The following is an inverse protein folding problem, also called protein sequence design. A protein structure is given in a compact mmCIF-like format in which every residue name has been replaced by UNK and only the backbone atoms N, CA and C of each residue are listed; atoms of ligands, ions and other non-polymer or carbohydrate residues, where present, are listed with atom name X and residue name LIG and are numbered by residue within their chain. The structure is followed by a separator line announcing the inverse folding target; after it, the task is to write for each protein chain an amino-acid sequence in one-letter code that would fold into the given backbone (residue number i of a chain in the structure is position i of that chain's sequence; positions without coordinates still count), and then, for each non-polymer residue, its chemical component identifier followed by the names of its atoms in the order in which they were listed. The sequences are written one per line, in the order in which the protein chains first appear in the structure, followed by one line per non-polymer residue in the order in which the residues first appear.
data_IF_239554876334
#
_entry.id   IF_239554876334
#
_cell.length_a   1.000
_cell.length_b   1.000
_cell.length_c   1.000
_cell.angle_alpha   90.00
_cell.angle_beta   90.00
_cell.angle_gamma   90.00
#
_symmetry.space_group_name_H-M   'P 1'
#
loop_
_entity.id
_entity.type
_entity.pdbx_description
1 polymer ?
#
# COMPACT_ATOMS: atom_id res chain seq x y z
N UNK A 1 1.71 -39.30 9.55
CA UNK A 1 1.44 -37.88 10.40
C UNK A 1 2.27 -37.24 9.90
N UNK A 2 4.16 -37.38 11.03
CA UNK A 2 4.82 -36.51 10.68
C UNK A 2 5.15 -36.24 9.53
N UNK A 3 6.01 -37.54 8.61
CA UNK A 3 6.26 -36.87 7.29
C UNK A 3 5.04 -36.04 6.50
N UNK A 4 4.12 -36.16 6.73
CA UNK A 4 2.79 -35.75 6.05
C UNK A 4 3.22 -33.67 6.37
N UNK A 5 3.18 -33.93 7.74
CA UNK A 5 3.05 -32.62 8.16
C UNK A 5 5.11 -31.69 7.58
N UNK A 6 5.81 -32.43 7.49
CA UNK A 6 6.97 -31.96 6.99
C UNK A 6 6.93 -31.64 5.52
N UNK A 7 6.23 -32.37 4.94
CA UNK A 7 5.97 -32.37 3.39
C UNK A 7 5.11 -31.16 2.87
N UNK A 8 4.02 -30.96 4.28
CA UNK A 8 3.31 -29.63 3.65
C UNK A 8 4.01 -28.29 4.28
N UNK A 9 5.03 -28.05 5.53
CA UNK A 9 5.93 -27.31 4.98
C UNK A 9 6.57 -27.14 4.17
N UNK A 10 7.69 -27.86 3.81
CA UNK A 10 8.26 -27.80 2.42
C UNK A 10 7.43 -27.28 1.30
N UNK A 11 6.05 -27.11 1.00
CA UNK A 11 5.07 -27.53 0.22
C UNK A 11 4.94 -25.80 0.62
N UNK A 12 4.54 -25.58 1.64
CA UNK A 12 4.25 -24.10 2.25
C UNK A 12 5.73 -23.16 2.04
N UNK A 13 6.68 -23.70 2.09
CA UNK A 13 8.25 -22.56 2.44
C UNK A 13 8.24 -22.25 0.62
N UNK A 14 8.47 -23.45 -0.30
CA UNK A 14 7.98 -23.32 -1.71
C UNK A 14 7.30 -22.86 -2.29
N UNK A 15 5.91 -22.76 -2.12
CA UNK A 15 5.06 -21.51 -2.70
C UNK A 15 5.33 -19.93 -1.91
N UNK A 16 5.27 -20.36 -0.79
CA UNK A 16 6.02 -18.79 -0.60
C UNK A 16 7.14 -18.14 -0.49
N UNK A 17 8.20 -18.86 -0.36
CA UNK A 17 9.57 -18.48 -1.79
C UNK A 17 9.13 -17.86 -2.92
N UNK A 18 8.45 -18.69 -4.08
CA UNK A 18 8.19 -18.60 -5.00
C UNK A 18 6.90 -16.79 -5.11
N UNK A 19 6.30 -17.21 -4.48
CA UNK A 19 5.30 -16.03 -4.40
C UNK A 19 5.77 -15.05 -3.74
N UNK A 20 7.02 -14.68 -3.01
CA UNK A 20 7.94 -13.76 -2.73
C UNK A 20 8.51 -12.75 -3.00
N UNK A 21 9.62 -13.44 -3.86
CA UNK A 21 10.40 -12.51 -5.23
C UNK A 21 9.81 -12.51 -6.25
N UNK A 22 8.45 -13.49 -6.64
CA UNK A 22 7.71 -13.40 -8.31
C UNK A 22 6.96 -12.13 -8.60
N UNK A 23 6.26 -11.99 -6.93
CA UNK A 23 5.89 -10.47 -6.98
C UNK A 23 6.68 -9.31 -6.86
N UNK A 24 7.43 -9.50 -5.81
CA UNK A 24 8.37 -8.55 -5.30
C UNK A 24 9.40 -8.04 -6.45
N UNK A 25 9.48 -8.80 -7.30
CA UNK A 25 10.28 -8.59 -8.12
C UNK A 25 9.87 -7.39 -9.22
N UNK A 26 8.14 -7.27 -9.49
CA UNK A 26 7.18 -6.65 -10.57
C UNK A 26 7.13 -5.20 -10.28
N UNK A 27 7.44 -5.12 -8.96
CA UNK A 27 7.37 -3.53 -8.22
C UNK A 27 8.53 -2.72 -9.03
N UNK A 28 9.51 -3.75 -8.49
CA UNK A 28 11.16 -2.59 -8.65
C UNK A 28 11.37 -2.93 -10.12
N UNK A 29 11.14 -3.62 -11.07
CA UNK A 29 11.24 -3.99 -12.41
C UNK A 29 10.08 -2.62 -13.13
N UNK A 30 9.41 -2.94 -12.77
CA UNK A 30 8.33 -1.17 -12.80
C UNK A 30 8.85 -0.08 -13.26
N UNK A 31 9.02 0.52 -11.62
CA UNK A 31 9.88 1.44 -10.79
C UNK A 31 11.34 1.69 -12.10
N UNK A 32 11.61 0.87 -11.96
CA UNK A 32 13.47 0.95 -12.54
C UNK A 32 13.46 0.99 -14.09
N UNK A 33 12.28 0.56 -14.39
CA UNK A 33 12.55 0.70 -16.17
C UNK A 33 11.78 2.09 -16.38
N UNK A 34 10.70 2.51 -15.25
CA UNK A 34 10.14 4.16 -15.57
C UNK A 34 11.59 4.94 -15.57
N UNK A 35 12.47 4.58 -14.50
CA UNK A 35 13.78 5.73 -14.36
C UNK A 35 14.30 5.80 -15.45
N UNK A 36 14.39 4.85 -15.73
CA UNK A 36 15.65 4.33 -16.91
C UNK A 36 15.07 5.19 -18.53
N UNK A 37 13.42 5.20 -18.79
CA UNK A 37 13.34 5.32 -19.44
C UNK A 37 13.16 7.06 -19.77
N UNK A 38 12.52 7.65 -18.51
CA UNK A 38 13.04 9.27 -18.40
C UNK A 38 14.40 9.62 -18.33
N UNK A 39 15.67 9.18 -18.05
CA UNK A 39 16.83 9.23 -17.93
C UNK A 39 17.18 9.12 -19.24
N UNK A 40 16.68 8.68 -20.23
CA UNK A 40 17.08 8.21 -22.02
C UNK A 40 16.22 9.34 -22.51
N UNK A 41 15.27 10.13 -22.31
CA UNK A 41 15.07 11.41 -22.49
C UNK A 41 15.24 12.14 -22.27
N UNK A 42 16.13 12.10 -20.85
CA UNK A 42 17.20 13.26 -20.20
C UNK A 42 18.49 13.72 -20.91
N UNK A 43 18.87 12.44 -21.27
CA UNK A 43 19.82 11.93 -21.93
C UNK A 43 19.73 12.88 -23.67
N UNK A 44 18.93 12.43 -24.00
CA UNK A 44 18.60 13.31 -25.15
C UNK A 44 18.37 14.70 -25.45
N UNK A 45 18.05 14.90 -24.43
CA UNK A 45 18.16 16.48 -24.52
C UNK A 45 19.28 17.20 -23.62
N UNK A 46 20.06 16.52 -23.51
CA UNK A 46 21.81 17.18 -22.73
C UNK A 46 22.35 15.89 -22.35
N UNK A 47 23.05 15.30 -24.00
CA UNK A 47 24.22 14.73 -23.68
C UNK A 47 25.53 14.66 -22.75
N UNK A 48 26.12 16.22 -22.87
CA UNK A 48 27.19 16.24 -21.91
C UNK A 48 26.38 16.21 -20.12
N UNK A 49 25.73 16.09 -19.82
CA UNK A 49 25.50 15.47 -18.30
C UNK A 49 25.30 14.11 -18.01
N UNK A 50 25.49 12.99 -18.80
CA UNK A 50 25.78 11.45 -19.24
C UNK A 50 25.97 10.98 -17.62
N UNK A 51 27.30 11.48 -17.21
CA UNK A 51 27.77 10.89 -16.05
C UNK A 51 26.57 11.13 -14.64
N UNK A 52 26.09 12.75 -14.70
CA UNK A 52 25.46 13.02 -13.33
C UNK A 52 23.80 12.21 -13.57
N UNK A 53 23.08 11.97 -15.13
CA UNK A 53 22.16 11.60 -15.07
C UNK A 53 21.72 10.26 -14.87
N UNK A 54 23.12 9.64 -15.50
CA UNK A 54 23.24 8.07 -15.59
C UNK A 54 23.68 7.72 -13.63
N UNK A 55 24.45 8.38 -13.07
CA UNK A 55 24.53 8.46 -11.51
C UNK A 55 23.34 8.49 -10.81
N UNK A 56 22.30 9.16 -11.00
CA UNK A 56 21.15 9.44 -10.49
C UNK A 56 20.20 8.47 -10.77
N UNK A 57 19.85 7.84 -11.80
CA UNK A 57 19.46 6.94 -12.07
C UNK A 57 19.67 5.29 -11.54
N UNK A 58 21.29 5.22 -11.42
CA UNK A 58 21.46 4.01 -10.71
C UNK A 58 21.43 4.59 -9.07
N UNK A 59 21.43 5.42 -8.69
CA UNK A 59 21.19 5.37 -7.35
C UNK A 59 19.92 5.79 -6.75
N UNK A 60 18.74 5.69 -7.90
CA UNK A 60 17.26 6.03 -7.84
C UNK A 60 16.55 4.40 -8.43
N UNK A 61 17.50 3.58 -9.11
CA UNK A 61 16.76 2.09 -9.21
C UNK A 61 17.37 1.53 -7.91
N UNK A 62 18.76 1.56 -7.45
CA UNK A 62 19.17 0.86 -6.04
C UNK A 62 17.95 0.89 -4.84
N UNK A 63 17.64 2.55 -4.83
CA UNK A 63 16.61 2.40 -3.23
C UNK A 63 15.27 1.81 -4.18
N UNK A 64 15.16 1.78 -5.63
CA UNK A 64 13.40 0.90 -5.53
C UNK A 64 13.78 -0.57 -5.63
N UNK A 65 15.09 -1.48 -6.07
CA UNK A 65 15.45 -2.47 -5.69
C UNK A 65 15.58 -2.85 -4.85
N UNK A 66 15.24 -1.71 -3.30
CA UNK A 66 15.55 -2.37 -1.87
C UNK A 66 14.34 -3.56 -1.65
N UNK A 67 13.14 -3.04 -2.27
CA UNK A 67 12.10 -4.00 -1.80
C UNK A 67 12.06 -5.17 -2.59
N UNK A 68 12.36 -4.94 -3.40
CA UNK A 68 12.60 -7.05 -4.28
C UNK A 68 14.06 -7.46 -3.16
N UNK A 69 14.82 -6.78 -3.03
CA UNK A 69 16.05 -7.50 -1.93
C UNK A 69 15.11 -7.91 -0.77
N UNK A 70 14.32 -7.39 -0.49
CA UNK A 70 13.11 -8.04 0.95
C UNK A 70 12.88 -9.04 0.94
N UNK A 71 11.97 -9.07 -0.67
CA UNK A 71 11.40 -9.94 -1.11
C UNK A 71 11.94 -11.36 -1.29
N UNK A 72 13.51 -11.11 -1.58
CA UNK A 72 14.40 -12.14 -1.75
C UNK A 72 14.79 -12.60 -0.12
N UNK A 73 15.23 -12.19 0.20
CA UNK A 73 15.88 -12.29 1.11
C UNK A 73 15.10 -13.27 2.24
N UNK A 74 13.79 -13.06 1.96
CA UNK A 74 12.43 -13.92 2.95
C UNK A 74 12.40 -15.20 2.21
N UNK A 75 12.42 -15.18 0.55
CA UNK A 75 12.61 -16.09 -0.36
C UNK A 75 13.13 -17.04 -0.20
N UNK A 76 14.72 -16.48 0.06
CA UNK A 76 15.94 -17.70 0.35
C UNK A 76 16.16 -18.26 1.87
N UNK A 77 15.15 -17.34 2.79
CA UNK A 77 14.62 -17.73 4.48
C UNK A 77 14.28 -18.74 4.32
N UNK A 78 12.77 -18.23 3.71
CA UNK A 78 11.69 -19.78 3.63
C UNK A 78 12.29 -21.03 2.89
N UNK A 79 13.26 -21.03 1.96
CA UNK A 79 13.65 -22.21 1.12
C UNK A 79 14.98 -23.09 1.97
N UNK A 80 15.67 -22.55 2.59
CA UNK A 80 16.55 -22.74 3.91
C UNK A 80 16.45 -22.80 5.21
N UNK A 81 15.10 -22.45 5.59
CA UNK A 81 14.51 -22.68 7.33
C UNK A 81 14.03 -24.17 7.68
N UNK A 82 15.12 -24.36 8.49
CA UNK A 82 14.59 -25.48 9.29
C UNK A 82 13.41 -25.12 10.49
N UNK A 83 12.27 -25.81 10.14
CA UNK A 83 11.33 -25.98 11.06
C UNK A 83 11.43 -27.19 11.64
N UNK A 84 11.56 -26.70 13.30
CA UNK A 84 11.68 -27.96 14.23
C UNK A 84 11.15 -28.34 14.44
N UNK A 85 9.83 -27.97 14.56
CA UNK A 85 8.59 -28.70 14.93
C UNK A 85 7.43 -27.92 14.42
N UNK A 86 6.89 -29.15 13.09
CA UNK A 86 5.97 -28.75 11.97
C UNK A 86 4.68 -29.08 12.72
N UNK A 87 3.90 -27.55 12.08
CA UNK A 87 2.38 -27.26 12.48
C UNK A 87 1.39 -26.58 11.01
N UNK A 88 0.46 -27.44 11.51
CA UNK A 88 -0.21 -26.39 9.94
C UNK A 88 -0.35 -24.80 10.11
N UNK A 89 0.12 -24.63 11.20
CA UNK A 89 -0.58 -22.89 11.62
C UNK A 89 0.61 -22.55 11.54
N UNK A 90 2.32 -23.29 10.87
CA UNK A 90 3.55 -23.24 10.84
C UNK A 90 3.39 -23.21 8.82
N UNK A 91 2.82 -24.32 8.67
CA UNK A 91 2.47 -24.26 6.99
C UNK A 91 1.72 -22.76 6.25
N UNK A 92 0.40 -22.40 7.16
CA UNK A 92 0.27 -21.17 6.90
C UNK A 92 0.57 -19.71 6.83
N UNK A 93 1.74 -20.08 8.00
CA UNK A 93 2.30 -18.58 8.26
C UNK A 93 3.61 -18.31 7.10
N UNK A 94 4.13 -19.52 6.81
CA UNK A 94 5.16 -19.53 5.96
C UNK A 94 4.50 -19.07 4.20
N UNK A 95 3.22 -19.47 4.41
CA UNK A 95 2.58 -18.94 3.06
C UNK A 95 2.54 -17.59 3.39
N UNK A 96 1.59 -17.39 4.03
CA UNK A 96 1.70 -16.02 4.63
C UNK A 96 2.29 -14.97 4.39
N UNK A 97 3.63 -15.43 5.19
CA UNK A 97 4.82 -14.58 4.50
C UNK A 97 5.14 -14.41 3.20
N UNK A 98 5.47 -15.15 2.18
CA UNK A 98 5.90 -15.05 1.77
C UNK A 98 5.14 -14.03 0.44
N UNK A 99 3.81 -14.12 0.45
CA UNK A 99 2.50 -13.87 0.04
C UNK A 99 2.71 -12.00 0.68
N UNK A 100 3.49 -11.98 1.97
CA UNK A 100 3.19 -10.52 2.40
C UNK A 100 4.09 -9.32 1.68
N UNK A 101 5.63 -10.19 2.10
CA UNK A 101 6.61 -9.32 1.85
C UNK A 101 6.25 -8.87 -0.27
N UNK A 102 5.98 -9.89 -0.54
CA UNK A 102 5.85 -10.06 -1.82
C UNK A 102 5.32 -9.01 -2.72
N UNK A 103 3.67 -8.90 -2.31
CA UNK A 103 2.71 -7.66 -2.47
C UNK A 103 3.22 -6.37 -1.71
N UNK A 104 3.88 -6.41 -0.74
CA UNK A 104 3.91 -5.28 -0.20
C UNK A 104 5.76 -4.25 -0.97
N UNK A 105 6.46 -5.76 -1.22
CA UNK A 105 7.35 -4.63 -2.08
C UNK A 105 6.98 -4.33 -3.79
N UNK A 106 5.65 -5.21 -4.26
CA UNK A 106 5.11 -4.39 -5.59
C UNK A 106 5.16 -2.86 -5.58
N UNK A 107 4.25 -2.58 -4.42
CA UNK A 107 3.74 -1.13 -4.43
C UNK A 107 4.87 -0.60 -4.08
N UNK A 108 5.90 -0.35 -3.37
CA UNK A 108 6.88 0.30 -3.08
C UNK A 108 7.88 0.77 -4.34
N UNK A 109 8.09 -0.63 -4.73
CA UNK A 109 9.20 -0.52 -6.28
C UNK A 109 8.42 0.17 -7.36
N UNK A 110 7.12 0.00 -7.36
CA UNK A 110 6.75 1.03 -8.67
C UNK A 110 6.42 2.87 -7.93
N UNK A 111 6.06 3.17 -6.93
CA UNK A 111 6.29 4.28 -6.60
C UNK A 111 7.75 4.88 -6.36
N UNK A 112 8.23 4.15 -6.02
CA UNK A 112 9.74 4.74 -5.70
C UNK A 112 10.65 4.75 -7.26
N UNK A 113 10.34 4.49 -8.10
CA UNK A 113 10.61 4.64 -9.50
C UNK A 113 10.51 6.13 -9.92
N UNK A 114 8.97 6.64 -9.29
CA UNK A 114 8.69 7.96 -9.81
C UNK A 114 9.95 9.47 -9.63
N UNK A 115 9.95 9.09 -8.29
CA UNK A 115 11.24 10.54 -8.24
C UNK A 115 12.45 10.46 -8.80
N UNK A 116 12.93 9.04 -8.80
CA UNK A 116 14.25 8.73 -9.57
C UNK A 116 14.42 9.55 -10.78
N UNK A 117 12.63 8.94 -11.76
CA UNK A 117 12.54 9.22 -13.09
C UNK A 117 12.45 11.11 -13.28
N UNK A 118 12.01 11.72 -12.38
CA UNK A 118 11.52 13.10 -12.54
C UNK A 118 12.88 14.01 -11.83
N UNK A 119 13.91 12.94 -11.01
CA UNK A 119 15.29 13.67 -10.89
C UNK A 119 15.74 13.74 -12.19
N UNK A 120 15.94 12.61 -12.66
CA UNK A 120 16.86 12.48 -13.92
C UNK A 120 16.53 13.55 -15.15
N UNK A 121 14.78 13.99 -15.07
CA UNK A 121 14.26 15.02 -16.02
C UNK A 121 14.98 16.24 -15.36
N UNK A 122 14.74 16.76 -14.40
CA UNK A 122 15.29 18.07 -13.47
C UNK A 122 16.25 18.21 -13.36
N UNK A 123 17.66 16.94 -13.16
CA UNK A 123 18.74 17.32 -13.99
C UNK A 123 19.66 18.09 -14.93
N UNK A 124 18.76 17.04 -15.72
CA UNK A 124 19.04 17.63 -17.48
C UNK A 124 18.48 19.52 -17.72
N UNK A 125 17.87 20.01 -16.82
CA UNK A 125 16.85 20.80 -16.66
C UNK A 125 17.73 22.07 -15.88
N UNK A 126 18.43 21.39 -14.92
CA UNK A 126 19.20 22.16 -13.78
C UNK A 126 20.19 21.45 -12.97
N UNK A 127 21.12 21.18 -13.73
CA UNK A 127 22.15 20.39 -13.54
C UNK A 127 22.85 20.82 -11.81
N UNK A 128 23.14 22.30 -11.58
CA UNK A 128 23.18 22.89 -10.11
C UNK A 128 22.49 22.32 -8.99
N UNK A 129 21.32 21.98 -9.31
CA UNK A 129 20.47 21.69 -8.10
C UNK A 129 20.70 19.73 -8.10
N UNK A 130 21.70 19.43 -8.32
CA UNK A 130 21.85 17.89 -8.38
C UNK A 130 21.74 17.10 -6.89
N UNK A 131 22.81 18.31 -6.22
CA UNK A 131 22.77 17.67 -4.63
C UNK A 131 21.34 17.75 -4.35
N UNK A 132 20.53 18.94 -4.23
CA UNK A 132 18.90 19.33 -3.56
C UNK A 132 17.92 18.11 -4.27
N UNK A 133 18.49 17.74 -5.42
CA UNK A 133 17.70 16.72 -6.12
C UNK A 133 17.74 15.09 -5.46
N UNK A 134 18.72 15.16 -5.43
CA UNK A 134 19.28 13.71 -4.81
C UNK A 134 18.85 13.58 -3.86
N UNK A 135 18.56 14.48 -2.71
CA UNK A 135 18.41 14.86 -1.55
C UNK A 135 16.26 14.69 -1.61
N UNK A 136 15.79 15.66 -2.22
CA UNK A 136 14.39 15.57 -2.59
C UNK A 136 13.96 13.80 -2.85
N UNK A 137 14.94 13.26 -3.65
CA UNK A 137 14.51 12.20 -4.65
C UNK A 137 14.82 10.77 -3.17
N UNK A 138 15.86 10.98 -2.71
CA UNK A 138 15.77 9.67 -1.54
C UNK A 138 14.96 10.21 -0.16
N UNK A 139 14.56 11.19 -0.25
CA UNK A 139 13.74 11.50 1.20
C UNK A 139 12.96 10.65 0.77
N UNK A 140 11.74 11.24 -0.86
CA UNK A 140 10.53 10.97 -0.98
C UNK A 140 10.99 8.63 -1.20
N UNK A 141 11.54 8.56 -1.80
CA UNK A 141 12.09 7.13 -1.91
C UNK A 141 11.68 6.34 -0.51
N UNK A 142 12.38 6.65 0.07
CA UNK A 142 12.57 6.47 1.27
C UNK A 142 10.84 6.26 2.20
N UNK A 143 10.44 7.33 2.22
CA UNK A 143 8.92 7.01 2.46
C UNK A 143 7.84 6.06 1.46
N UNK A 144 8.18 5.91 0.14
CA UNK A 144 7.84 5.37 -0.24
C UNK A 144 8.29 3.96 -0.10
N UNK A 145 9.39 3.60 0.93
CA UNK A 145 9.35 2.03 0.88
C UNK A 145 9.23 1.45 2.39
N UNK A 146 8.53 2.75 3.24
CA UNK A 146 7.98 2.03 4.36
C UNK A 146 6.80 1.17 4.60
N UNK A 147 5.78 1.03 3.07
CA UNK A 147 5.02 -0.24 3.29
C UNK A 147 5.52 -1.50 3.02
N UNK A 148 6.71 -1.47 2.33
CA UNK A 148 7.56 -2.54 2.06
C UNK A 148 8.41 -2.71 3.64
N UNK A 149 8.76 -2.30 4.03
CA UNK A 149 9.02 -2.51 5.33
C UNK A 149 8.17 -2.98 6.62
N UNK A 150 7.06 -2.60 6.53
CA UNK A 150 5.81 -3.11 7.41
C UNK A 150 5.54 -4.30 6.82
N UNK A 151 5.59 -4.68 5.50
CA UNK A 151 5.27 -6.21 5.18
C UNK A 151 6.39 -6.90 5.79
N UNK A 152 7.61 -6.67 5.16
CA UNK A 152 8.88 -7.39 6.11
C UNK A 152 8.56 -7.43 7.48
N UNK A 153 7.83 -7.02 8.10
CA UNK A 153 8.05 -6.99 10.06
C UNK A 153 7.09 -8.11 9.87
N UNK A 154 5.64 -7.61 9.40
CA UNK A 154 5.10 -9.08 9.25
C UNK A 154 5.23 -10.62 9.05
N UNK A 155 5.73 -10.41 7.98
CA UNK A 155 6.62 -12.11 7.09
C UNK A 155 7.42 -12.24 7.90
N UNK A 156 8.86 -11.64 8.78
CA UNK A 156 9.59 -11.85 9.44
C UNK A 156 8.88 -12.34 11.05
N UNK A 157 7.53 -11.79 11.50
CA UNK A 157 6.95 -12.57 12.56
C UNK A 157 6.30 -13.39 12.07
N UNK A 158 5.47 -13.95 11.02
CA UNK A 158 4.77 -15.32 10.86
C UNK A 158 6.42 -16.29 10.79
N UNK A 159 7.40 -15.88 10.15
CA UNK A 159 8.48 -16.89 9.86
C UNK A 159 9.11 -17.33 11.31
N UNK A 160 9.20 -16.58 12.11
CA UNK A 160 10.07 -16.96 13.41
C UNK A 160 9.15 -16.89 14.98
N UNK A 161 7.89 -16.44 14.94
CA UNK A 161 7.22 -16.96 16.00
C UNK A 161 6.45 -17.72 16.03
N UNK A 162 6.59 -18.21 17.07
CA UNK A 162 6.13 -19.75 17.59
C UNK A 162 4.48 -19.33 18.20
N UNK A 163 3.25 -19.95 17.78
CA UNK A 163 1.95 -19.75 17.47
C UNK A 163 1.06 -20.94 18.89
N UNK A 164 2.58 -21.94 19.59
CA UNK A 164 1.74 -22.83 20.21
C UNK A 164 1.31 -24.02 19.69
N UNK A 165 0.17 -24.72 20.41
CA UNK A 165 -1.24 -25.62 20.03
C UNK A 165 -2.45 -24.36 19.75
N UNK A 166 -2.41 -23.10 19.47
CA UNK A 166 -3.42 -22.53 18.90
C UNK A 166 -4.10 -24.00 17.86
N UNK A 167 -5.66 -23.32 18.03
CA UNK A 167 -6.60 -24.16 17.30
C UNK A 167 -6.11 -23.86 15.62
N UNK A 168 -6.80 -24.39 14.93
CA UNK A 168 -6.62 -25.25 13.78
C UNK A 168 -7.00 -23.53 12.81
N UNK A 169 -8.31 -23.38 13.00
CA UNK A 169 -8.51 -21.56 12.74
C UNK A 169 -7.48 -20.50 12.90
N UNK A 170 -6.92 -20.55 13.77
CA UNK A 170 -5.79 -19.76 13.61
C UNK A 170 -4.64 -19.73 12.47
N UNK A 171 -4.48 -20.84 11.66
CA UNK A 171 -4.23 -20.94 10.83
C UNK A 171 -4.23 -20.07 9.46
N UNK A 172 -5.20 -20.44 9.36
CA UNK A 172 -6.35 -19.38 8.03
C UNK A 172 -6.27 -18.07 8.78
N UNK A 173 -5.96 -17.70 9.99
CA UNK A 173 -5.91 -16.09 10.45
C UNK A 173 -4.64 -15.39 10.04
N UNK A 174 -2.98 -16.47 10.35
CA UNK A 174 -1.71 -16.58 9.77
C UNK A 174 -1.49 -15.97 8.39
N UNK A 175 -2.66 -17.06 7.42
CA UNK A 175 -2.25 -16.45 6.14
C UNK A 175 -2.91 -15.16 5.95
N UNK A 176 -4.30 -15.39 6.88
CA UNK A 176 -4.88 -13.53 6.63
C UNK A 176 -4.08 -12.66 6.95
N UNK A 177 -3.16 -12.31 7.85
CA UNK A 177 -2.59 -11.55 8.26
C UNK A 177 -1.29 -10.82 7.12
N UNK A 178 -0.79 -12.17 6.98
CA UNK A 178 -0.10 -11.78 5.75
C UNK A 178 -0.60 -11.17 4.40
N UNK A 179 -1.39 -11.69 3.99
CA UNK A 179 -2.17 -11.27 2.72
C UNK A 179 -2.85 -10.21 3.12
N UNK A 180 -3.69 -9.50 4.16
CA UNK A 180 -3.84 -8.39 4.77
C UNK A 180 -2.86 -7.13 4.88
N UNK A 181 -1.90 -7.38 5.54
CA UNK A 181 -0.33 -6.43 5.33
C UNK A 181 0.02 -6.26 3.60
N UNK A 182 0.19 -7.55 3.19
CA UNK A 182 0.64 -7.19 1.41
C UNK A 182 -0.30 -6.67 0.46
N UNK A 183 -1.49 -6.71 0.67
CA UNK A 183 -2.52 -6.17 -0.03
C UNK A 183 -2.71 -4.50 0.39
N UNK A 184 -2.65 -4.26 2.00
CA UNK A 184 -2.78 -3.16 1.91
C UNK A 184 -1.02 -2.28 1.88
N UNK A 185 -0.35 -2.52 1.70
CA UNK A 185 1.10 -1.79 1.40
C UNK A 185 0.89 -1.65 -0.39
N UNK A 186 0.19 -2.55 -1.06
CA UNK A 186 0.13 -2.13 -2.51
C UNK A 186 -0.06 -0.01 -2.82
N UNK A 187 -1.22 -0.14 -2.29
CA UNK A 187 -1.92 0.79 -2.85
C UNK A 187 -1.10 2.41 -2.25
N UNK A 188 -0.52 2.47 -0.71
CA UNK A 188 0.19 3.07 -0.20
C UNK A 188 1.84 3.14 -0.47
N UNK A 189 2.12 2.48 -1.08
CA UNK A 189 3.76 1.98 -1.38
C UNK A 189 3.48 3.14 -2.99
N UNK A 190 2.58 2.51 -3.97
CA UNK A 190 2.89 3.27 -5.32
C UNK A 190 2.00 4.46 -4.99
N UNK A 191 1.02 4.87 -4.26
CA UNK A 191 0.51 6.37 -4.01
C UNK A 191 1.43 7.77 -3.16
N UNK A 192 2.69 7.19 -2.75
CA UNK A 192 3.40 7.97 -1.94
C UNK A 192 4.95 8.12 -2.77
N UNK A 193 4.75 7.28 -3.46
CA UNK A 193 5.60 7.88 -5.41
C UNK A 193 5.25 9.27 -5.96
N UNK A 194 4.00 9.20 -5.99
CA UNK A 194 3.62 10.45 -7.09
C UNK A 194 3.98 11.65 -6.20
N UNK A 195 3.50 12.03 -5.25
CA UNK A 195 4.07 13.60 -4.41
C UNK A 195 5.72 13.61 -4.60
N UNK A 196 6.22 12.48 -4.34
CA UNK A 196 7.77 12.62 -4.64
C UNK A 196 8.42 13.09 -5.88
N UNK A 197 7.75 12.10 -6.85
CA UNK A 197 7.87 12.69 -8.37
C UNK A 197 7.87 14.09 -8.33
N UNK A 198 6.62 14.33 -8.17
CA UNK A 198 5.98 15.76 -8.46
C UNK A 198 7.06 17.08 -7.44
N UNK A 199 7.36 16.50 -6.79
CA UNK A 199 8.33 17.19 -5.50
C UNK A 199 9.62 17.32 -6.34
N UNK A 200 10.11 16.88 -7.01
CA UNK A 200 11.59 16.45 -7.83
C UNK A 200 11.29 17.25 -9.06
N UNK A 201 10.18 17.42 -9.41
CA UNK A 201 9.76 18.01 -10.50
C UNK A 201 9.44 19.35 -10.13
N UNK A 202 8.95 19.67 -9.29
CA UNK A 202 8.56 21.05 -8.91
C UNK A 202 10.03 21.55 -8.18
N UNK A 203 11.11 20.98 -8.09
CA UNK A 203 12.28 20.95 -7.12
C UNK A 203 13.00 22.00 -8.47
N UNK A 204 13.23 21.24 -9.34
CA UNK A 204 13.51 22.08 -10.86
C UNK A 204 12.86 23.00 -11.57
N UNK A 205 11.39 22.77 -11.20
CA UNK A 205 10.71 24.09 -11.80
C UNK A 205 10.92 25.58 -10.91
N UNK A 206 10.74 25.84 -9.63
CA UNK A 206 10.67 26.65 -8.53
C UNK A 206 11.91 26.34 -7.48
N UNK A 207 13.02 26.42 -7.12
CA UNK A 207 14.31 25.96 -6.25
C UNK A 207 13.69 26.54 -5.14
N UNK A 208 13.26 27.93 -4.93
CA UNK A 208 13.38 28.59 -3.92
C UNK A 208 11.83 28.11 -3.01
N UNK A 209 10.88 27.15 -3.64
CA UNK A 209 10.00 26.79 -2.55
C UNK A 209 10.45 25.12 -2.38
N UNK A 210 11.44 24.96 -2.10
CA UNK A 210 11.61 23.78 -1.46
C UNK A 210 11.51 23.41 -0.32
N UNK A 211 11.50 23.94 0.59
CA UNK A 211 11.17 23.90 1.84
C UNK A 211 9.69 23.82 1.93
N UNK A 212 8.70 24.36 1.67
CA UNK A 212 6.82 23.99 1.10
C UNK A 212 6.82 23.16 0.38
N UNK A 213 7.44 22.81 -0.46
CA UNK A 213 7.23 21.63 -1.83
C UNK A 213 7.66 20.13 -0.62
N UNK A 214 9.04 20.29 0.18
CA UNK A 214 9.35 18.95 0.94
C UNK A 214 8.42 18.74 2.06
N UNK A 215 7.44 19.76 3.01
CA UNK A 215 6.85 19.64 4.06
C UNK A 215 5.63 18.89 3.44
N UNK A 216 5.24 19.52 1.92
CA UNK A 216 4.03 19.32 1.64
C UNK A 216 4.22 17.64 0.99
N UNK A 217 5.22 17.29 0.77
CA UNK A 217 5.15 16.02 0.36
C UNK A 217 5.33 15.07 1.35
N UNK A 218 6.12 15.18 2.15
CA UNK A 218 5.82 14.34 3.59
C UNK A 218 4.27 14.07 4.07
N UNK A 219 3.76 15.59 4.08
CA UNK A 219 2.55 15.27 5.15
C UNK A 219 1.58 14.63 4.04
N UNK A 220 1.54 14.92 2.72
CA UNK A 220 0.51 14.17 1.57
C UNK A 220 1.18 12.31 1.96
N UNK A 221 2.02 12.40 1.77
CA UNK A 221 2.92 10.60 1.62
C UNK A 221 2.66 10.39 3.07
N UNK A 222 2.68 10.89 4.25
CA UNK A 222 2.04 9.80 5.46
C UNK A 222 0.85 9.88 5.48
N UNK A 223 0.00 10.55 5.35
CA UNK A 223 -1.21 10.22 5.00
C UNK A 223 -1.71 9.51 4.09
N UNK A 224 -0.85 9.17 2.58
CA UNK A 224 -0.98 7.99 1.75
C UNK A 224 -1.00 6.80 2.29
N UNK A 225 0.11 6.81 3.38
CA UNK A 225 0.17 5.54 4.28
C UNK A 225 -0.55 5.15 5.31
N UNK A 226 -1.73 5.77 5.90
CA UNK A 226 -2.61 5.21 6.80
C UNK A 226 -3.01 3.86 6.64
N UNK A 227 -3.81 4.11 5.10
CA UNK A 227 -4.30 2.31 4.83
C UNK A 227 -3.31 1.03 4.77
N UNK A 228 -1.99 1.23 4.77
CA UNK A 228 -0.69 0.26 5.35
C UNK A 228 -1.00 0.27 6.61
N UNK A 229 -1.03 1.28 7.89
CA UNK A 229 -1.06 1.14 8.55
C UNK A 229 -2.19 0.39 9.62
N UNK A 230 -3.40 0.65 9.08
CA UNK A 230 -5.02 0.07 8.98
C UNK A 230 -3.86 -1.36 8.99
N UNK A 231 -4.10 -1.79 7.25
CA UNK A 231 -4.19 -3.04 7.12
C UNK A 231 -2.46 -3.93 8.15
N UNK A 232 -1.63 -3.57 8.71
CA UNK A 232 -0.71 -3.69 9.76
C UNK A 232 -1.48 -4.04 10.92
N UNK A 233 -2.52 -3.00 11.44
CA UNK A 233 -3.48 -3.21 12.47
C UNK A 233 -3.99 -4.95 12.34
N UNK A 234 -4.84 -5.16 11.23
CA UNK A 234 -5.52 -6.06 11.48
C UNK A 234 -4.71 -7.26 11.29
N UNK A 235 -3.49 -6.82 10.53
CA UNK A 235 -2.61 -8.34 10.41
C UNK A 235 -2.22 -8.92 12.07
N UNK A 236 -1.72 -7.80 12.72
CA UNK A 236 -1.17 -8.07 13.97
C UNK A 236 -2.30 -8.29 14.95
N UNK A 237 -3.82 -7.89 14.50
CA UNK A 237 -4.99 -8.10 15.64
C UNK A 237 -4.97 -10.00 14.87
N UNK A 238 -5.14 -10.46 14.01
CA UNK A 238 -5.20 -11.67 13.28
C UNK A 238 -4.24 -12.51 13.70
N UNK A 239 -2.90 -12.11 14.38
CA UNK A 239 -1.82 -12.89 14.42
C UNK A 239 -1.86 -13.05 15.77
N UNK A 240 -2.15 -12.05 16.88
CA UNK A 240 -2.02 -11.91 18.46
C UNK A 240 -3.09 -12.42 19.18
N UNK A 241 -4.85 -11.80 18.35
CA UNK A 241 -5.98 -12.26 18.89
C UNK A 241 -6.00 -13.73 19.57
N UNK A 242 -6.56 -13.88 21.23
CA UNK A 242 -6.96 -15.63 21.13
C UNK A 242 -8.63 -15.09 21.44
N UNK A 243 -8.32 -16.85 20.06
CA UNK A 243 -9.88 -16.81 19.14
C UNK A 243 -10.68 -18.13 19.98
N UNK A 244 -9.92 -18.71 21.30
CA UNK A 244 -10.42 -19.11 22.34
C UNK A 244 -10.91 -20.33 21.48
N UNK A 245 -11.83 -21.28 21.90
CA UNK A 245 -12.74 -22.17 21.75
C UNK A 245 -13.42 -21.94 19.98
N UNK A 246 -13.11 -21.24 19.42
CA UNK A 246 -13.93 -20.64 18.18
C UNK A 246 -14.00 -21.93 16.92
N UNK A 247 -15.62 -22.52 17.24
CA UNK A 247 -15.44 -23.89 16.16
C UNK A 247 -14.42 -23.54 14.82
N UNK A 248 -13.95 -24.26 13.70
CA UNK A 248 -13.23 -23.88 12.60
C UNK A 248 -14.61 -23.53 12.00
N UNK A 249 -15.93 -23.77 12.02
CA UNK A 249 -16.51 -23.54 10.71
C UNK A 249 -17.93 -22.53 11.53
N UNK A 250 -17.88 -21.14 11.12
CA UNK A 250 -17.49 -20.46 10.18
C UNK A 250 -16.36 -19.33 10.64
N UNK A 251 -15.93 -19.64 11.57
CA UNK A 251 -14.78 -18.75 11.73
C UNK A 251 -13.67 -18.27 10.88
N UNK A 252 -13.09 -19.25 10.05
CA UNK A 252 -12.04 -19.49 9.12
C UNK A 252 -12.12 -18.45 7.89
N UNK A 253 -13.88 -18.44 7.50
CA UNK A 253 -13.66 -17.46 6.51
C UNK A 253 -14.56 -16.60 6.92
N UNK A 254 -14.42 -15.93 8.70
CA UNK A 254 -14.43 -14.82 9.01
C UNK A 254 -13.26 -13.90 9.25
N UNK A 255 -12.50 -14.88 9.19
CA UNK A 255 -10.62 -13.99 9.46
C UNK A 255 -10.05 -13.72 8.67
N UNK A 256 -10.24 -14.88 7.17
CA UNK A 256 -9.61 -14.60 5.72
C UNK A 256 -10.93 -13.21 5.12
N UNK A 257 -12.13 -13.05 5.69
CA UNK A 257 -12.86 -12.09 4.93
C UNK A 257 -12.32 -10.85 5.68
N UNK A 258 -12.07 -10.79 7.32
CA UNK A 258 -12.11 -9.37 7.68
C UNK A 258 -10.13 -9.50 6.98
N UNK A 259 -9.29 -10.48 6.96
CA UNK A 259 -8.18 -9.73 5.98
C UNK A 259 -7.81 -9.34 4.64
N UNK A 260 -9.15 -9.64 4.07
CA UNK A 260 -9.35 -9.31 2.55
C UNK A 260 -10.34 -8.09 2.83
N UNK A 261 -11.07 -7.74 3.19
CA UNK A 261 -12.07 -6.28 3.51
C UNK A 261 -10.95 -5.50 3.78
N UNK A 262 -10.20 -5.42 4.68
CA UNK A 262 -9.22 -3.79 4.79
C UNK A 262 -8.12 -4.18 4.11
N UNK A 263 -7.34 -5.02 3.60
CA UNK A 263 -6.40 -5.01 2.33
C UNK A 263 -6.29 -5.01 1.19
N UNK A 264 -7.66 -4.98 0.55
CA UNK A 264 -7.92 -4.62 -0.68
C UNK A 264 -8.62 -3.58 -0.53
N UNK A 265 -9.41 -2.86 0.57
CA UNK A 265 -9.85 -1.47 0.12
C UNK A 265 -8.71 -0.42 0.49
N UNK A 266 -7.82 -0.95 1.17
CA UNK A 266 -6.61 0.27 1.14
C UNK A 266 -5.95 0.13 0.15
N UNK A 267 -6.25 -0.37 -0.95
CA UNK A 267 -5.50 -0.16 -1.99
C UNK A 267 -5.81 1.17 -2.99
N UNK A 268 -7.03 1.38 -3.37
CA UNK A 268 -7.55 2.19 -3.90
C UNK A 268 -7.28 3.67 -2.82
N UNK A 269 -7.56 3.53 -1.75
CA UNK A 269 -7.04 4.78 -1.15
C UNK A 269 -5.81 5.11 -0.87
N UNK A 270 -4.56 4.16 -0.43
CA UNK A 270 -3.39 4.73 -0.55
C UNK A 270 -2.57 5.24 -1.96
N UNK A 271 -3.40 4.74 -2.73
CA UNK A 271 -3.52 5.28 -4.30
C UNK A 271 -3.66 6.80 -4.51
N UNK A 272 -5.16 6.84 -4.07
CA UNK A 272 -6.05 7.87 -4.39
C UNK A 272 -5.75 9.15 -3.74
N UNK A 273 -5.08 8.99 -2.54
CA UNK A 273 -4.70 9.83 -1.88
C UNK A 273 -3.05 10.32 -2.20
N UNK A 274 -2.34 9.32 -3.23
CA UNK A 274 -0.68 10.19 -3.42
C UNK A 274 -1.18 10.99 -4.59
N UNK A 275 -2.43 10.21 -5.37
CA UNK A 275 -2.39 11.06 -6.12
C UNK A 275 -2.76 12.71 -5.94
N UNK A 276 -3.97 13.24 -4.92
CA UNK A 276 -4.17 14.28 -4.17
C UNK A 276 -2.60 15.12 -4.14
N UNK A 277 -1.75 14.26 -3.24
CA UNK A 277 -0.50 14.89 -2.63
C UNK A 277 0.02 15.20 -4.19
N UNK A 278 0.41 14.53 -4.92
CA UNK A 278 1.33 14.64 -6.27
C UNK A 278 0.59 16.32 -6.85
N UNK A 279 -0.73 16.30 -6.71
CA UNK A 279 -1.20 17.37 -7.48
C UNK A 279 -1.02 18.69 -5.96
N UNK A 280 -0.94 18.62 -5.04
CA UNK A 280 -0.64 19.94 -4.64
C UNK A 280 0.77 19.77 -4.59
N UNK A 281 1.69 19.08 -4.60
CA UNK A 281 2.86 19.38 -4.68
C UNK A 281 3.73 20.04 -6.18
N UNK A 282 2.51 19.75 -7.28
CA UNK A 282 2.62 20.36 -8.60
C UNK A 282 1.71 21.81 -8.17
N UNK A 283 1.42 21.99 -7.78
CA UNK A 283 0.57 22.74 -7.51
C UNK A 283 1.14 24.17 -6.72
N UNK A 284 2.04 23.87 -5.39
CA UNK A 284 2.85 24.50 -4.72
C UNK A 284 3.63 25.17 -5.81
N UNK A 285 4.28 24.35 -6.88
CA UNK A 285 5.78 24.58 -7.59
C UNK A 285 5.53 25.59 -8.65
N UNK A 286 3.81 25.56 -8.97
CA UNK A 286 3.73 26.34 -9.57
C UNK A 286 3.19 27.62 -9.41
N UNK A 287 2.75 27.58 -8.22
CA UNK A 287 1.61 29.04 -7.42
C UNK A 287 2.35 28.96 -5.91
N UNK A 288 3.39 28.98 -5.50
CA UNK A 288 3.85 28.71 -4.22
C UNK A 288 3.51 30.05 -2.86
N UNK A 289 2.79 30.90 -3.61
CA UNK A 289 2.01 31.68 -2.55
C UNK A 289 0.64 31.20 -1.88
N UNK A 290 -0.29 29.88 -2.73
CA UNK A 290 -1.41 29.38 -2.51
C UNK A 290 -0.71 27.89 -1.60
N UNK A 291 0.24 27.70 -0.98
CA UNK A 291 0.80 26.42 -0.39
C UNK A 291 -0.58 25.92 0.69
N UNK A 292 -0.63 27.11 1.79
CA UNK A 292 -2.09 26.82 2.72
C UNK A 292 -3.11 26.14 2.25
N UNK A 293 -4.40 27.35 0.97
CA UNK A 293 -4.92 26.22 0.38
C UNK A 293 -4.93 25.32 0.18
N UNK A 294 -3.65 24.84 -0.68
CA UNK A 294 -3.49 23.65 -1.78
C UNK A 294 -3.47 22.53 -0.30
N UNK A 295 -2.54 22.72 0.56
CA UNK A 295 -2.60 21.62 1.87
C UNK A 295 -3.48 21.11 2.40
N UNK A 296 -4.42 22.16 2.46
CA UNK A 296 -6.16 21.69 3.61
C UNK A 296 -6.93 21.53 2.20
N UNK A 297 -7.03 21.67 0.94
CA UNK A 297 -8.14 20.72 0.06
C UNK A 297 -7.16 19.40 -0.12
N UNK A 298 -5.67 19.75 0.20
CA UNK A 298 -5.48 18.11 -0.21
C UNK A 298 -5.95 17.03 0.77
N UNK A 299 -5.87 17.71 2.48
CA UNK A 299 -5.80 16.88 3.46
C UNK A 299 -7.53 16.91 3.38
N UNK A 300 -8.30 17.63 3.07
CA UNK A 300 -9.77 17.41 3.11
C UNK A 300 -10.17 15.92 1.98
N UNK A 301 -9.40 16.06 0.75
CA UNK A 301 -9.90 15.39 -0.20
C UNK A 301 -9.00 14.31 0.24
N UNK A 302 -7.93 13.92 0.45
CA UNK A 302 -7.27 12.69 1.04
C UNK A 302 -7.98 12.08 2.60
N UNK A 303 -8.44 12.81 3.46
CA UNK A 303 -9.81 12.54 4.38
C UNK A 303 -11.22 11.36 3.75
N UNK A 304 -11.87 12.07 2.75
CA UNK A 304 -12.54 11.60 2.43
C UNK A 304 -12.21 10.32 1.25
N UNK A 305 -10.90 10.31 0.73
CA UNK A 305 -10.15 9.04 -0.05
C UNK A 305 -9.83 8.26 0.78
N UNK A 306 -10.06 8.17 2.20
CA UNK A 306 -9.89 7.05 3.09
C UNK A 306 -10.78 6.18 3.98
N UNK A 307 -11.82 6.81 3.68
CA UNK A 307 -13.43 6.13 4.28
C UNK A 307 -14.18 4.82 3.76
N UNK A 308 -13.47 4.57 2.38
CA UNK A 308 -13.66 3.13 1.71
C UNK A 308 -12.80 2.27 2.81
N UNK A 309 -11.71 2.43 2.93
CA UNK A 309 -10.39 1.84 3.81
C UNK A 309 -11.02 1.50 5.39
N UNK A 310 -11.47 2.80 5.80
CA UNK A 310 -12.21 3.27 6.89
C UNK A 310 -13.42 1.69 7.18
N UNK A 311 -13.91 1.91 6.27
CA UNK A 311 -15.32 0.63 5.96
C UNK A 311 -14.65 -0.63 6.39
N UNK A 312 -13.91 -0.63 5.31
CA UNK A 312 -13.21 -2.04 5.31
C UNK A 312 -12.40 -2.48 6.60
N UNK A 313 -11.84 -1.69 7.36
CA UNK A 313 -11.83 -1.87 8.88
C UNK A 313 -12.75 -1.85 9.58
N UNK A 314 -13.53 -1.63 9.75
CA UNK A 314 -14.86 -1.69 10.04
C UNK A 314 -15.59 -3.16 10.21
N UNK A 315 -15.86 -3.55 9.09
CA UNK A 315 -16.56 -4.85 8.62
C UNK A 315 -15.16 -6.10 9.30
N UNK A 316 -13.60 -5.41 9.55
CA UNK A 316 -12.91 -6.30 9.51
C UNK A 316 -13.22 -6.55 10.88
N UNK A 317 -13.35 -5.63 11.83
CA UNK A 317 -13.11 -5.59 13.32
C UNK A 317 -14.96 -6.28 13.67
N UNK A 318 -16.14 -6.05 13.08
CA UNK A 318 -17.14 -6.51 12.95
C UNK A 318 -16.91 -8.69 12.88
N UNK A 319 -15.96 -8.63 11.46
CA UNK A 319 -15.87 -10.25 11.25
C UNK A 319 -14.99 -10.72 12.39
N UNK A 320 -14.06 -9.69 13.17
CA UNK A 320 -12.83 -10.69 14.16
C UNK A 320 -13.84 -10.46 15.30
N UNK A 321 -14.74 -9.52 15.20
CA UNK A 321 -15.18 -9.95 17.31
C UNK A 321 -16.49 -10.11 17.38
N UNK A 322 -17.10 -10.51 16.24
CA UNK A 322 -18.52 -11.17 16.41
C UNK A 322 -18.58 -12.63 16.33
N UNK A 323 -19.52 -13.22 17.41
CA UNK A 323 -19.71 -14.35 17.83
C UNK A 323 -20.62 -15.11 16.45
N UNK A 324 -20.23 -16.00 16.10
CA UNK A 324 -20.61 -16.95 14.93
C UNK A 324 -21.12 -18.64 15.79
N UNK A 325 -22.30 -18.97 15.90
CA UNK A 325 -22.40 -20.39 16.39
C UNK A 325 -21.84 -21.15 15.56
N UNK A 326 -21.32 -22.07 15.79
CA UNK A 326 -20.80 -23.89 15.16
C UNK A 326 -21.63 -23.89 14.29
N UNK A 327 -21.61 -24.29 12.82
CA UNK A 327 -22.25 -24.69 12.31
C UNK A 327 -21.85 -25.37 10.80
N UNK A 328 -22.39 -26.80 10.54
CA UNK A 328 -22.08 -27.74 9.67
C UNK A 328 -22.55 -27.22 8.57
N UNK A 329 -23.10 -26.06 8.16
CA UNK A 329 -23.56 -25.89 6.55
C UNK A 329 -22.38 -24.97 6.15
N UNK A 330 -21.94 -25.18 4.87
CA UNK A 330 -20.88 -24.17 4.38
C UNK A 330 -21.35 -22.68 4.21
N UNK A 331 -22.73 -22.07 3.74
CA UNK A 331 -23.11 -20.85 3.55
C UNK A 331 -23.15 -20.01 4.36
N UNK A 332 -23.35 -20.24 5.44
CA UNK A 332 -22.66 -19.06 6.73
C UNK A 332 -20.93 -18.65 6.59
N UNK A 333 -20.13 -19.75 6.46
CA UNK A 333 -19.24 -19.33 6.33
C UNK A 333 -18.86 -18.61 4.95
N UNK A 334 -19.66 -19.02 3.84
CA UNK A 334 -18.91 -18.23 1.98
C UNK A 334 -19.77 -17.30 2.66
N UNK A 335 -21.33 -16.51 3.60
CA UNK A 335 -21.45 -15.38 3.55
C UNK A 335 -20.37 -14.51 4.34
N UNK A 336 -19.96 -14.79 5.11
CA UNK A 336 -19.02 -14.08 6.27
C UNK A 336 -17.96 -13.63 5.18
N UNK A 337 -17.03 -15.03 4.47
CA UNK A 337 -16.10 -14.58 3.67
C UNK A 337 -16.65 -13.50 2.07
N UNK A 338 -17.58 -13.61 1.59
CA UNK A 338 -18.04 -13.06 0.86
C UNK A 338 -18.55 -11.46 1.12
N UNK A 339 -19.10 -11.06 2.70
CA UNK A 339 -18.85 -9.81 3.42
C UNK A 339 -17.60 -8.98 3.52
N UNK A 340 -16.36 -9.83 3.41
CA UNK A 340 -15.36 -9.45 3.44
C UNK A 340 -14.86 -9.21 2.06
N UNK A 341 -15.09 -9.96 1.09
CA UNK A 341 -14.45 -10.05 -0.43
C UNK A 341 -14.89 -8.53 -0.75
N UNK A 342 -16.41 -8.69 -0.60
CA UNK A 342 -17.43 -7.33 -1.38
C UNK A 342 -17.40 -6.09 -0.65
N UNK A 343 -16.61 -6.20 0.30
CA UNK A 343 -16.52 -4.65 1.32
C UNK A 343 -14.57 -4.05 0.50
N UNK A 344 -13.95 -5.50 0.50
CA UNK A 344 -12.72 -5.09 -0.22
C UNK A 344 -12.62 -4.53 -1.50
N UNK A 345 -13.08 -5.20 -2.31
CA UNK A 345 -13.44 -4.62 -3.43
C UNK A 345 -13.84 -3.27 -3.66
N UNK A 346 -14.93 -3.50 -3.47
CA UNK A 346 -15.95 -2.25 -3.22
C UNK A 346 -15.16 -1.03 -2.63
N UNK A 347 -14.39 -1.50 -1.85
CA UNK A 347 -13.71 -0.11 -1.44
C UNK A 347 -12.58 0.37 -2.05
N UNK A 348 -12.00 -0.19 -3.50
CA UNK A 348 -10.90 -0.13 -4.37
C UNK A 348 -11.26 1.15 -5.09
N UNK A 349 -12.29 1.03 -6.18
CA UNK A 349 -12.69 1.98 -6.72
C UNK A 349 -13.16 3.65 -6.19
N UNK A 350 -14.19 3.61 -5.06
CA UNK A 350 -13.98 5.02 -4.57
C UNK A 350 -12.90 5.68 -4.26
N UNK A 351 -11.78 4.85 -3.32
CA UNK A 351 -10.57 5.28 -2.87
C UNK A 351 -9.56 5.89 -3.80
N UNK A 352 -9.93 5.27 -5.09
CA UNK A 352 -9.26 5.73 -6.27
C UNK A 352 -10.10 7.40 -6.79
N UNK A 353 -10.59 6.98 -7.17
CA UNK A 353 -11.76 7.73 -7.55
C UNK A 353 -12.13 9.35 -6.52
N UNK A 354 -12.05 8.94 -5.16
CA UNK A 354 -11.80 10.22 -4.94
C UNK A 354 -10.87 11.06 -4.73
N UNK A 355 -9.64 10.19 -4.66
CA UNK A 355 -8.19 10.41 -4.98
C UNK A 355 -7.92 11.60 -6.39
N UNK A 356 -8.70 11.07 -7.48
CA UNK A 356 -8.60 11.73 -8.93
C UNK A 356 -9.69 12.97 -8.48
N UNK A 357 -10.72 13.08 -8.13
CA UNK A 357 -11.47 13.77 -8.01
C UNK A 357 -10.85 15.26 -7.26
N UNK A 358 -9.72 14.64 -5.68
CA UNK A 358 -8.98 15.76 -5.42
C UNK A 358 -7.98 16.57 -5.97
N UNK A 359 -7.59 15.83 -6.77
CA UNK A 359 -6.35 15.55 -8.04
C UNK A 359 -6.78 16.79 -8.63
N UNK A 360 -7.85 16.63 -9.35
CA UNK A 360 -8.65 17.72 -10.29
C UNK A 360 -8.70 19.04 -9.55
N UNK A 361 -9.35 19.12 -8.21
CA UNK A 361 -9.59 20.10 -7.61
C UNK A 361 -8.22 21.07 -7.40
N UNK A 362 -7.42 20.40 -6.45
CA UNK A 362 -6.10 21.10 -6.19
C UNK A 362 -5.55 21.44 -7.34
N UNK A 363 -5.67 21.10 -8.62
CA UNK A 363 -4.85 21.76 -9.84
C UNK A 363 -5.81 22.87 -10.05
N UNK A 364 -7.10 22.83 -9.76
CA UNK A 364 -7.92 24.05 -10.13
C UNK A 364 -7.29 25.42 -8.97
N UNK A 365 -7.44 25.07 -8.12
CA UNK A 365 -7.28 25.57 -6.55
C UNK A 365 -5.72 26.73 -6.75
N UNK A 366 -4.94 25.71 -7.31
CA UNK A 366 -4.03 26.07 -7.46
C UNK A 366 -3.72 27.36 -8.24
N UNK A 367 -4.39 27.45 -9.70
CA UNK A 367 -4.68 28.58 -10.84
C UNK A 367 -5.37 29.72 -10.00
N UNK A 368 -6.66 29.23 -9.13
CA UNK A 368 -7.59 30.04 -8.61
C UNK A 368 -7.89 30.07 -7.13
N UNK A 369 -7.11 30.73 -6.43
CA UNK A 369 -7.19 30.39 -4.68
C UNK A 369 -8.48 31.12 -4.75
N UNK A 370 -9.14 31.93 -4.67
CA UNK A 370 -10.14 33.08 -4.71
C UNK A 370 -11.46 31.86 -4.70
N UNK A 371 -11.33 30.90 -5.49
CA UNK A 371 -12.64 30.20 -5.68
C UNK A 371 -12.06 29.06 -5.05
N UNK A 372 -11.70 28.47 -3.96
CA UNK A 372 -10.68 27.53 -3.58
C UNK A 372 -12.35 26.73 -2.64
N UNK A 373 -13.61 27.57 -1.84
CA UNK A 373 -14.32 27.47 -1.31
C UNK A 373 -15.16 26.78 -2.35
N UNK A 374 -15.75 26.71 -3.55
CA UNK A 374 -16.30 26.52 -4.60
C UNK A 374 -16.04 25.13 -5.18
N UNK A 375 -14.47 25.08 -5.09
CA UNK A 375 -13.77 24.15 -6.29
C UNK A 375 -14.04 22.81 -4.82
N UNK A 376 -13.57 23.03 -3.82
CA UNK A 376 -14.06 22.19 -1.77
C UNK A 376 -15.11 21.84 -2.49
N UNK A 377 -16.26 22.40 -2.58
CA UNK A 377 -17.92 22.00 -2.57
C UNK A 377 -18.08 21.13 -3.55
N UNK A 378 -17.33 21.71 -4.95
CA UNK A 378 -18.05 20.69 -6.10
C UNK A 378 -17.33 18.91 -5.89
N UNK A 379 -15.46 19.38 -5.36
CA UNK A 379 -15.13 18.28 -5.40
C UNK A 379 -15.36 17.45 -4.26
N UNK A 380 -16.98 17.81 -2.93
CA UNK A 380 -17.02 17.36 -2.24
C UNK A 380 -18.29 16.38 -2.16
N UNK A 381 -18.84 17.03 -3.73
CA UNK A 381 -20.02 16.62 -4.23
C UNK A 381 -20.03 14.92 -5.26
N UNK A 382 -18.36 15.42 -5.71
CA UNK A 382 -18.21 14.74 -6.47
C UNK A 382 -17.73 12.99 -6.07
N UNK A 383 -16.89 13.32 -4.36
CA UNK A 383 -16.50 12.18 -3.89
C UNK A 383 -17.58 11.49 -3.39
N UNK A 384 -18.64 11.90 -2.70
CA UNK A 384 -19.98 11.72 -1.86
C UNK A 384 -20.80 10.93 -3.00
N UNK A 385 -20.76 11.49 -4.51
CA UNK A 385 -21.61 10.50 -5.36
C UNK A 385 -20.49 9.27 -5.72
N UNK A 386 -19.06 9.69 -5.83
CA UNK A 386 -18.41 8.14 -6.08
C UNK A 386 -17.89 7.42 -4.66
N UNK A 387 -18.21 8.04 -3.09
CA UNK A 387 -18.41 7.07 -2.31
C UNK A 387 -20.00 6.53 -2.40
N UNK A 388 -21.16 6.36 -2.86
CA UNK A 388 -22.53 5.42 -2.91
C UNK A 388 -21.87 4.04 -3.69
N UNK A 389 -20.58 3.82 -4.06
CA UNK A 389 -20.52 2.90 -4.07
C UNK A 389 -19.87 1.62 -3.26
N UNK A 390 -19.11 2.56 -2.68
CA UNK A 390 -18.80 1.58 -1.65
C UNK A 390 -19.85 1.25 -0.31
N UNK A 391 -20.56 2.52 0.06
CA UNK A 391 -21.73 2.14 0.57
C UNK A 391 -22.38 1.05 0.19
N UNK A 392 -22.74 0.69 -0.78
CA UNK A 392 -23.64 -0.39 -1.07
C UNK A 392 -22.94 -1.43 -0.99
N UNK A 393 -21.49 -1.98 -0.99
CA UNK A 393 -20.80 -2.85 -0.48
C UNK A 393 -20.80 -2.90 1.21
N UNK A 394 -20.66 -1.99 1.42
CA UNK A 394 -21.32 -2.02 2.73
C UNK A 394 -22.09 -2.53 3.24
N UNK A 395 -23.21 -1.84 2.65
CA UNK A 395 -24.63 -2.34 2.97
C UNK A 395 -24.90 -4.35 2.76
N UNK A 396 -24.14 -4.19 1.57
CA UNK A 396 -24.53 -6.02 1.33
C UNK A 396 -23.43 -7.15 2.31
N UNK A 397 -22.32 -6.00 2.69
CA UNK A 397 -21.30 -6.91 3.61
C UNK A 397 -22.53 -6.96 5.46
N UNK A 398 -22.85 -6.08 5.19
CA UNK A 398 -23.51 -5.96 6.53
C UNK A 398 -24.85 -7.04 6.66
N UNK A 399 -25.10 -7.04 5.59
CA UNK A 399 -26.67 -7.97 5.39
C UNK A 399 -25.73 -9.52 5.41
N UNK A 400 -24.74 -9.62 4.99
CA UNK A 400 -24.38 -10.63 4.85
C UNK A 400 -24.29 -11.66 5.89
N UNK A 401 -23.37 -10.55 6.93
CA UNK A 401 -22.73 -10.70 8.33
C UNK A 401 -24.46 -10.69 9.38
N UNK A 402 -25.48 -9.96 9.26
CA UNK A 402 -26.16 -9.66 10.40
C UNK A 402 -27.87 -10.63 9.84
N UNK A 403 -27.62 -10.78 8.95
CA UNK A 403 -29.42 -10.63 8.35
C UNK A 403 -29.17 -12.42 7.99
N UNK A 404 -28.12 -12.38 7.08
CA UNK A 404 -27.78 -13.78 6.22
C UNK A 404 -26.90 -14.40 7.39
#
# INVERSE_FOLDING_TARGET
MEIELQSMIKVAAYLGGGMSIGFGAIGAAIGEGHAAAQANRALSENPELSGDIVKTMLVGQAVAESAAIFALVVAILLLFLQVPAPTVLKAASLIGAGLCIGLGALGSGVGSGMPAAEACRGIARQPQLMGRMTTTMLVGSAVCQTPAILSMVIALMLMFINFGDAPVVKAVALFGAGLCMGLGAIGSGMGSGHPAGEACKGLARQPAAAGPLTANMLVGSAVSQTPAIFAMVVALMLMFLNFGESAFNPAWAAFLGAALSTGLSAIGSGYGCGLAAGASCEGIARHPRNVGPLTTIMLVGQAVAQTPCIFGLLVSFILMFKAFPETAALAPAMALLSAGLCMGFGGIGPGLGNGMTAEGAIRWVARQSESASLLMRIMLVGQAVSQSTAIYAMVISLVLIFVI
#
